data_IF_360041876329
#
_entry.id   IF_360041876329
#
_cell.length_a   1.000
_cell.length_b   1.000
_cell.length_c   1.000
_cell.angle_alpha   90.00
_cell.angle_beta   90.00
_cell.angle_gamma   90.00
#
_symmetry.space_group_name_H-M   'P 1'
#
loop_
_entity.id
_entity.type
_entity.pdbx_description
1 polymer ?
#
# COMPACT_ATOMS: atom_id res chain seq x y z
N UNK A 1 2.76 10.98 -12.47
CA UNK A 1 3.89 10.51 -11.56
C UNK A 1 2.98 9.85 -10.30
N UNK A 2 2.93 8.82 -9.95
CA UNK A 2 2.33 8.08 -8.97
C UNK A 2 2.26 8.56 -7.30
N UNK A 3 2.94 9.75 -7.11
CA UNK A 3 3.26 10.89 -5.90
C UNK A 3 2.09 11.76 -5.75
N UNK A 4 1.68 11.73 -6.93
CA UNK A 4 0.52 13.33 -6.71
C UNK A 4 -0.89 12.88 -6.84
N UNK A 5 -1.24 11.43 -6.92
CA UNK A 5 -2.22 11.21 -7.19
C UNK A 5 -3.67 11.35 -6.04
N UNK A 6 -2.74 11.53 -4.90
CA UNK A 6 -3.60 11.97 -3.47
C UNK A 6 -3.91 13.24 -3.40
N UNK A 7 -3.19 14.22 -4.07
CA UNK A 7 -3.06 15.48 -4.18
C UNK A 7 -4.61 16.61 -5.35
N UNK A 8 -4.46 15.24 -6.62
CA UNK A 8 -5.61 15.47 -7.10
C UNK A 8 -6.77 15.19 -7.43
N UNK A 9 -6.86 13.96 -5.85
CA UNK A 9 -8.63 13.82 -5.76
C UNK A 9 -8.65 14.88 -5.03
N UNK A 10 -7.81 15.62 -3.64
CA UNK A 10 -7.73 16.14 -2.62
C UNK A 10 -8.36 17.71 -3.23
N UNK A 11 -7.43 17.78 -4.54
CA UNK A 11 -7.73 19.33 -4.68
C UNK A 11 -9.35 18.87 -5.82
N UNK A 12 -9.89 17.90 -6.06
CA UNK A 12 -11.41 17.49 -6.99
C UNK A 12 -10.31 17.39 -8.38
N UNK A 13 -9.21 17.87 -8.96
CA UNK A 13 -9.01 17.37 -10.31
C UNK A 13 -9.84 16.03 -11.11
N UNK A 14 -9.80 14.81 -9.81
CA UNK A 14 -10.05 13.82 -10.26
C UNK A 14 -11.30 13.40 -9.35
N UNK A 15 -11.94 12.73 -9.53
CA UNK A 15 -13.22 12.01 -8.75
C UNK A 15 -13.26 10.58 -8.37
N UNK A 16 -12.00 10.07 -8.92
CA UNK A 16 -11.87 9.08 -8.49
C UNK A 16 -10.14 8.33 -8.91
N UNK A 17 -9.71 7.89 -7.59
CA UNK A 17 -8.11 7.13 -7.79
C UNK A 17 -7.73 5.81 -7.66
N UNK A 18 -6.94 5.16 -8.38
CA UNK A 18 -6.40 3.66 -7.76
C UNK A 18 -5.16 4.35 -7.26
N UNK A 19 -5.16 3.72 -5.98
CA UNK A 19 -3.96 4.03 -4.93
C UNK A 19 -3.13 2.87 -4.05
N UNK A 20 -1.84 3.11 -3.98
CA UNK A 20 -1.62 2.13 -2.73
C UNK A 20 -1.99 2.38 -1.07
N UNK A 21 -2.20 1.73 -0.54
CA UNK A 21 -2.80 1.62 1.00
C UNK A 21 -2.82 3.01 1.88
N UNK A 22 -0.80 3.42 1.54
CA UNK A 22 -0.17 4.65 2.24
C UNK A 22 -1.33 5.43 1.49
N UNK A 23 -1.11 5.90 0.44
CA UNK A 23 -1.56 7.17 -0.24
C UNK A 23 -3.34 7.21 0.31
N UNK A 24 -4.20 6.01 0.26
CA UNK A 24 -5.49 6.15 0.65
C UNK A 24 -5.53 6.37 2.14
N UNK A 25 -4.79 6.14 3.06
CA UNK A 25 -5.05 6.44 4.12
C UNK A 25 -4.10 7.94 4.69
N UNK A 26 -3.50 8.47 3.54
CA UNK A 26 -3.32 9.58 3.60
C UNK A 26 -4.21 10.78 3.13
N UNK A 27 -5.16 10.48 1.77
CA UNK A 27 -5.91 11.22 1.41
C UNK A 27 -6.78 10.95 2.62
N UNK A 28 -7.69 9.94 3.20
CA UNK A 28 -8.76 9.81 4.19
C UNK A 28 -8.52 10.71 5.19
N UNK A 29 -7.15 10.89 5.72
CA UNK A 29 -6.88 11.60 6.96
C UNK A 29 -7.20 12.97 6.43
N UNK A 30 -6.68 13.19 5.08
CA UNK A 30 -6.82 14.92 5.24
C UNK A 30 -8.43 15.51 4.56
N UNK A 31 -8.88 13.77 3.97
CA UNK A 31 -10.26 14.55 3.84
C UNK A 31 -11.22 12.99 3.88
N UNK A 32 -12.00 13.45 5.53
CA UNK A 32 -12.94 12.11 5.95
C UNK A 32 -13.97 11.81 4.75
N UNK A 33 -14.65 12.94 4.11
CA UNK A 33 -15.81 12.64 2.59
C UNK A 33 -15.17 11.94 1.96
N UNK A 34 -13.85 11.29 1.54
CA UNK A 34 -13.86 10.30 0.71
C UNK A 34 -13.86 8.95 0.93
N UNK A 35 -14.21 7.74 0.26
CA UNK A 35 -14.86 6.62 -0.02
C UNK A 35 -13.98 5.73 -0.37
N UNK A 36 -13.63 4.74 0.39
CA UNK A 36 -12.90 3.44 -0.45
C UNK A 36 -13.71 2.66 -0.89
N UNK A 37 -13.61 1.84 -2.47
CA UNK A 37 -14.16 1.18 -3.06
C UNK A 37 -13.23 0.02 -3.47
N UNK A 38 -13.43 -1.01 -2.03
CA UNK A 38 -12.97 -1.86 -2.83
C UNK A 38 -13.98 -2.98 -4.38
N UNK A 39 -12.77 -2.91 -5.70
CA UNK A 39 -13.29 -3.76 -6.56
C UNK A 39 -14.26 -5.16 -6.28
N UNK A 40 -15.25 -6.01 -6.89
CA UNK A 40 -16.16 -7.22 -7.13
C UNK A 40 -14.85 -7.96 -7.55
N UNK A 41 -13.91 -7.77 -8.03
CA UNK A 41 -13.13 -8.58 -9.19
C UNK A 41 -11.77 -9.11 -8.20
N UNK A 42 -11.73 -8.15 -7.12
CA UNK A 42 -10.59 -8.52 -6.03
C UNK A 42 -9.59 -7.44 -6.00
N UNK A 43 -8.41 -7.25 -5.21
CA UNK A 43 -7.34 -6.35 -5.02
C UNK A 43 -6.31 -6.92 -5.86
N UNK A 44 -5.19 -6.38 -6.45
CA UNK A 44 -4.21 -6.50 -6.84
C UNK A 44 -3.16 -6.40 -5.19
N UNK A 45 -2.47 -7.11 -4.80
CA UNK A 45 -1.52 -6.89 -3.84
C UNK A 45 -0.46 -7.22 -3.87
N UNK A 46 0.44 -6.48 -3.34
CA UNK A 46 1.97 -6.68 -3.27
C UNK A 46 2.84 -6.79 -1.84
N UNK A 47 3.63 -7.88 -1.53
CA UNK A 47 4.32 -8.06 -0.28
C UNK A 47 5.61 -7.45 -0.50
N UNK A 48 6.05 -6.23 0.67
CA UNK A 48 7.56 -5.79 0.52
C UNK A 48 8.25 -6.54 1.78
N UNK A 49 9.09 -7.27 1.23
CA UNK A 49 10.05 -8.09 2.67
C UNK A 49 11.63 -7.10 3.18
N UNK A 50 11.93 -6.71 3.83
CA UNK A 50 13.14 -6.53 4.23
C UNK A 50 14.27 -7.91 3.94
N UNK A 51 15.30 -7.74 3.64
CA UNK A 51 16.33 -9.00 3.68
C UNK A 51 17.34 -8.93 3.92
N UNK A 52 18.09 -9.23 4.59
CA UNK A 52 19.81 -9.26 4.56
C UNK A 52 20.68 -10.15 3.32
N UNK A 53 21.34 -9.64 2.69
CA UNK A 53 22.06 -10.02 1.79
C UNK A 53 23.24 -10.96 2.51
N UNK A 54 23.61 -11.96 2.03
CA UNK A 54 24.54 -12.99 2.66
C UNK A 54 25.99 -12.45 2.42
N UNK A 55 26.33 -11.66 2.14
CA UNK A 55 27.65 -10.64 2.19
C UNK A 55 27.53 -9.74 2.66
N UNK A 56 26.61 -9.50 3.61
CA UNK A 56 26.31 -8.00 4.40
C UNK A 56 27.31 -7.99 5.61
N UNK A 57 28.13 -6.52 5.43
CA UNK A 57 29.38 -6.58 5.91
C UNK A 57 29.03 -6.24 7.94
N UNK A 58 27.92 -6.02 7.68
CA UNK A 58 27.39 -5.64 9.66
C UNK A 58 26.08 -6.37 9.50
N UNK A 59 25.87 -7.77 9.18
CA UNK A 59 24.49 -8.56 9.65
C UNK A 59 24.02 -8.21 10.99
N UNK A 60 25.04 -8.09 11.72
CA UNK A 60 24.45 -8.11 13.37
C UNK A 60 23.65 -7.53 13.65
N UNK A 61 24.09 -5.98 13.18
CA UNK A 61 23.27 -4.62 13.58
C UNK A 61 22.19 -4.58 12.42
N UNK A 62 21.96 -5.03 11.32
CA UNK A 62 20.66 -5.39 10.44
C UNK A 62 19.41 -6.00 11.02
N UNK A 63 20.18 -7.56 11.71
CA UNK A 63 18.75 -7.99 12.53
C UNK A 63 18.32 -7.10 13.93
N UNK A 64 19.31 -6.64 14.11
CA UNK A 64 18.96 -5.70 15.81
C UNK A 64 17.83 -4.68 14.79
N UNK A 65 18.35 -4.36 13.47
CA UNK A 65 17.71 -3.02 13.40
C UNK A 65 16.07 -3.58 12.92
N UNK A 66 16.25 -5.14 12.48
CA UNK A 66 14.90 -5.55 11.84
C UNK A 66 13.92 -5.86 13.32
N UNK A 67 14.66 -6.70 14.21
CA UNK A 67 14.08 -6.88 15.69
C UNK A 67 13.01 -4.96 16.09
N UNK A 68 14.01 -4.12 16.19
CA UNK A 68 13.73 -2.96 16.61
C UNK A 68 12.31 -2.63 15.65
N UNK A 69 12.43 -2.50 14.33
CA UNK A 69 11.20 -2.03 13.69
C UNK A 69 10.02 -2.98 14.19
N UNK A 70 10.41 -3.94 14.13
CA UNK A 70 8.80 -4.98 14.43
C UNK A 70 8.35 -4.98 16.10
N UNK A 71 9.01 -4.60 16.84
CA UNK A 71 8.73 -4.29 18.19
C UNK A 71 7.62 -3.58 18.21
N UNK A 72 6.28 -4.03 18.65
CA UNK A 72 4.56 -3.45 18.22
C UNK A 72 4.54 -2.00 18.56
N UNK A 73 5.41 -1.17 19.69
CA UNK A 73 5.09 -0.29 19.70
C UNK A 73 5.45 0.77 18.76
N UNK A 74 6.70 -0.08 17.98
CA UNK A 74 7.79 1.05 16.66
C UNK A 74 7.13 0.46 15.47
N UNK A 75 6.52 -0.39 15.15
CA UNK A 75 5.67 -0.95 14.01
C UNK A 75 4.52 -0.22 14.53
N UNK A 76 3.94 0.22 15.16
CA UNK A 76 2.61 1.14 15.05
C UNK A 76 3.19 2.32 14.98
N UNK A 77 4.42 2.97 15.46
CA UNK A 77 4.72 4.40 14.85
C UNK A 77 5.23 4.68 13.64
N UNK A 78 5.91 3.29 13.02
CA UNK A 78 6.05 3.21 11.36
C UNK A 78 4.66 3.29 10.68
N UNK A 79 3.62 2.61 11.44
CA UNK A 79 2.39 2.52 10.36
C UNK A 79 1.89 4.00 10.13
N UNK A 80 1.94 4.39 11.67
CA UNK A 80 0.95 5.96 11.64
C UNK A 80 1.91 7.13 10.76
N UNK A 81 3.28 6.76 10.66
CA UNK A 81 4.67 7.96 9.43
C UNK A 81 3.98 7.14 7.77
N UNK A 82 4.19 6.09 7.71
CA UNK A 82 3.81 5.65 6.35
C UNK A 82 2.36 5.50 5.58
N UNK A 83 1.31 4.70 6.80
CA UNK A 83 0.52 4.52 6.25
C UNK A 83 0.08 3.02 5.72
N UNK A 84 1.05 2.17 5.21
CA UNK A 84 1.02 0.75 5.44
C UNK A 84 0.76 0.18 6.55
N UNK A 85 -0.44 -0.52 5.99
CA UNK A 85 -1.15 -1.71 6.85
C UNK A 85 0.26 -2.13 7.75
N UNK A 86 0.27 -2.50 9.43
CA UNK A 86 0.80 -3.15 10.33
C UNK A 86 0.99 -4.46 10.20
N UNK A 87 2.32 -5.51 9.52
CA UNK A 87 1.94 -6.77 9.16
C UNK A 87 2.07 -7.37 10.90
N UNK A 88 2.61 -6.52 11.38
CA UNK A 88 2.62 -7.09 13.17
C UNK A 88 1.70 -6.58 13.94
N UNK A 89 0.44 -8.28 14.67
CA UNK A 89 -1.08 -8.05 14.83
C UNK A 89 -0.76 -7.26 16.38
N UNK A 90 0.44 -7.20 16.70
CA UNK A 90 0.23 -7.02 18.05
C UNK A 90 0.72 -5.66 18.34
N UNK A 91 1.20 -5.11 16.95
CA UNK A 91 1.30 -3.16 16.86
C UNK A 91 -0.38 -2.81 16.96
N UNK A 92 -1.14 -3.61 16.17
CA UNK A 92 -2.41 -2.98 16.43
C UNK A 92 -3.13 -2.23 17.44
N UNK A 93 -3.01 -2.82 19.19
CA UNK A 93 -3.04 -2.30 20.29
C UNK A 93 -2.28 -0.77 20.95
N UNK A 94 -1.23 -0.72 19.96
CA UNK A 94 -0.38 0.80 19.95
C UNK A 94 -0.48 1.70 18.87
N UNK A 95 -1.39 1.58 18.12
CA UNK A 95 -2.19 2.68 17.06
C UNK A 95 -2.62 3.66 17.89
N UNK A 96 -2.77 4.51 17.80
CA UNK A 96 -3.33 5.56 18.27
C UNK A 96 -4.94 5.67 17.68
N UNK A 97 -5.77 6.09 18.47
CA UNK A 97 -7.51 6.19 17.89
C UNK A 97 -7.65 6.69 16.81
N UNK A 98 -6.40 7.79 16.66
CA UNK A 98 -7.15 8.91 15.69
C UNK A 98 -6.30 7.59 14.23
N UNK A 99 -5.98 6.62 13.99
CA UNK A 99 -5.50 6.14 12.96
C UNK A 99 -6.06 4.41 12.95
N UNK A 100 -6.66 4.32 14.15
CA UNK A 100 -7.62 2.95 14.14
C UNK A 100 -8.93 3.01 13.03
N UNK A 101 -8.96 4.12 13.16
CA UNK A 101 -10.17 4.52 11.86
C UNK A 101 -10.27 4.46 10.65
N UNK A 102 -8.87 5.24 10.48
CA UNK A 102 -8.05 5.18 8.95
C UNK A 102 -7.40 3.38 8.75
N UNK A 103 -7.62 2.54 9.15
CA UNK A 103 -6.85 1.40 8.95
C UNK A 103 -7.87 0.82 7.58
N UNK A 104 -7.57 1.02 6.55
CA UNK A 104 -8.52 1.27 5.41
C UNK A 104 -8.71 -0.27 4.79
N UNK A 105 -8.87 -1.05 6.07
CA UNK A 105 -9.01 -2.79 5.47
C UNK A 105 -10.42 -2.96 6.40
N UNK A 106 -11.23 -4.35 5.11
CA UNK A 106 -12.55 -4.61 5.97
C UNK A 106 -11.95 -5.46 7.01
N UNK A 107 -13.21 -5.90 8.23
CA UNK A 107 -12.82 -6.47 8.97
C UNK A 107 -12.52 -8.71 8.63
N UNK A 108 -13.09 -8.45 7.30
CA UNK A 108 -12.55 -9.94 6.97
C UNK A 108 -11.44 -9.50 5.67
N UNK A 109 -10.26 -9.39 6.65
CA UNK A 109 -8.78 -8.92 5.74
C UNK A 109 -8.58 -10.13 5.06
N UNK A 110 -8.84 -11.94 5.24
CA UNK A 110 -8.54 -13.05 4.70
C UNK A 110 -9.05 -13.14 3.36
N UNK A 111 -10.39 -12.41 3.28
CA UNK A 111 -11.53 -12.58 2.12
C UNK A 111 -10.90 -12.01 0.99
N UNK A 112 -10.39 -11.07 1.48
CA UNK A 112 -9.71 -10.09 0.49
C UNK A 112 -8.40 -10.25 -0.07
N UNK A 113 -7.73 -11.11 0.58
CA UNK A 113 -6.96 -11.25 0.11
C UNK A 113 -6.43 -12.87 -0.65
N UNK A 114 -7.48 -13.59 -0.40
CA UNK A 114 -7.89 -14.94 -0.85
C UNK A 114 -8.95 -14.42 -2.12
N UNK A 115 -9.56 -13.58 -2.17
CA UNK A 115 -10.41 -13.02 -3.01
C UNK A 115 -9.35 -12.24 -4.34
N UNK A 116 -8.11 -11.75 -3.98
CA UNK A 116 -7.42 -10.55 -4.79
C UNK A 116 -6.23 -11.26 -5.63
N UNK A 117 -5.34 -10.89 -6.13
CA UNK A 117 -4.04 -11.50 -7.20
C UNK A 117 -3.11 -10.87 -6.84
N UNK A 118 -1.94 -11.79 -6.46
CA UNK A 118 -0.40 -10.85 -6.32
C UNK A 118 0.09 -10.33 -7.28
N UNK A 119 0.61 -8.92 -7.08
CA UNK A 119 1.71 -8.49 -8.11
C UNK A 119 2.57 -9.48 -8.72
N UNK A 120 2.69 -9.95 -9.76
CA UNK A 120 3.83 -10.60 -10.23
C UNK A 120 4.24 -10.22 -11.52
N UNK A 121 5.75 -10.73 -12.21
CA UNK A 121 6.09 -10.48 -13.01
C UNK A 121 5.72 -10.94 -14.11
N UNK A 122 5.08 -10.36 -15.10
CA UNK A 122 4.29 -10.76 -16.13
C UNK A 122 5.53 -11.04 -17.51
N UNK A 123 5.28 -12.01 -18.46
CA UNK A 123 6.23 -12.19 -19.51
C UNK A 123 6.21 -10.74 -20.29
N UNK A 124 7.63 -10.81 -20.89
CA UNK A 124 8.13 -9.59 -22.19
C UNK A 124 6.86 -9.41 -22.79
N UNK A 125 6.08 -10.53 -23.78
CA UNK A 125 4.51 -10.47 -24.34
C UNK A 125 4.19 -9.98 -23.76
N UNK A 126 3.54 -9.72 -22.90
CA UNK A 126 2.37 -9.44 -21.79
C UNK A 126 3.41 -7.99 -21.57
N UNK A 127 3.80 -7.77 -21.22
CA UNK A 127 4.83 -5.98 -21.32
C UNK A 127 4.81 -5.62 -22.39
N UNK A 128 4.88 -6.12 -23.35
CA UNK A 128 4.89 -5.22 -24.74
C UNK A 128 3.15 -4.94 -25.01
N UNK A 129 2.54 -5.74 -24.60
CA UNK A 129 1.26 -5.60 -24.88
C UNK A 129 0.60 -4.55 -23.90
N UNK A 130 1.18 -4.81 -22.23
CA UNK A 130 0.50 -3.59 -21.46
C UNK A 130 1.14 -2.09 -21.91
N UNK A 131 2.46 -1.88 -23.04
CA UNK A 131 2.77 -1.10 -23.17
C UNK A 131 2.08 -0.37 -24.28
N UNK A 132 1.61 -0.82 -25.02
CA UNK A 132 0.72 -0.74 -26.23
C UNK A 132 -0.59 -0.66 -26.24
N UNK A 133 -1.22 -1.26 -25.24
CA UNK A 133 -2.57 -0.64 -24.81
C UNK A 133 -2.44 0.64 -23.98
N UNK A 134 -1.86 1.24 -22.90
CA UNK A 134 -1.36 1.95 -22.32
C UNK A 134 -1.04 3.20 -23.46
N UNK A 135 -0.19 3.41 -23.78
CA UNK A 135 -0.39 3.98 -25.51
C UNK A 135 -1.16 4.65 -26.30
N UNK A 136 -1.65 3.80 -26.51
CA UNK A 136 -3.55 3.58 -27.25
C UNK A 136 -4.07 4.45 -26.33
N UNK A 137 -4.88 4.00 -24.81
CA UNK A 137 -5.22 4.73 -24.05
C UNK A 137 -4.82 6.18 -24.24
N UNK A 138 -3.80 6.12 -23.79
CA UNK A 138 -3.17 7.55 -23.93
C UNK A 138 -3.27 8.18 -24.95
N UNK A 139 -3.54 8.14 -26.29
CA UNK A 139 -3.96 8.84 -27.40
C UNK A 139 -5.26 8.86 -27.52
N UNK A 140 -6.16 8.46 -27.02
CA UNK A 140 -7.70 8.23 -26.94
C UNK A 140 -7.88 9.23 -26.34
N UNK A 141 -7.09 9.56 -25.31
CA UNK A 141 -7.75 10.75 -24.15
C UNK A 141 -7.21 11.96 -24.28
N UNK A 142 -6.67 12.14 -24.97
CA UNK A 142 -5.82 13.61 -25.63
C UNK A 142 -6.60 14.58 -26.30
#
# INVERSE_FOLDING_TARGET
NDNNLQDYLLSGEVGAAFMYTSQVTQAIKANPDLKVVYPKEGLGFGVMGSFIPSNAPNAEAAYKFLEYINEPEVAAKCFEYIGYFVTNKAAESYVSDDWKDLIVFPEDKISLIEGGELIENISDEANELHNKLWEEFRQETN
#
